data_IF_671778025870
#
_entry.id   IF_671778025870
#
_cell.length_a   1.000
_cell.length_b   1.000
_cell.length_c   1.000
_cell.angle_alpha   90.00
_cell.angle_beta   90.00
_cell.angle_gamma   90.00
#
_symmetry.space_group_name_H-M   'P 1'
#
loop_
_entity.id
_entity.type
_entity.pdbx_description
1 polymer ?
#
# COMPACT_ATOMS: atom_id res chain seq x y z
N UNK A 1 8.61 9.59 5.18
CA UNK A 1 6.88 9.54 4.43
C UNK A 1 7.00 7.39 4.38
N UNK A 2 6.10 7.20 4.73
CA UNK A 2 5.92 5.61 4.54
C UNK A 2 4.37 4.93 4.13
N UNK A 3 4.75 4.14 2.75
CA UNK A 3 3.69 3.58 1.81
C UNK A 3 3.25 2.27 2.30
N UNK A 4 2.15 2.14 2.13
CA UNK A 4 1.64 1.18 2.33
C UNK A 4 0.74 0.32 1.39
N UNK A 5 0.94 -0.68 0.72
CA UNK A 5 -0.20 -1.27 0.15
C UNK A 5 -1.12 -2.28 0.45
N UNK A 6 -2.22 -2.44 0.15
CA UNK A 6 -3.28 -2.80 0.79
C UNK A 6 -3.33 -2.39 2.47
N UNK A 7 -3.76 -0.95 2.72
CA UNK A 7 -3.52 -0.24 3.83
C UNK A 7 -4.95 -0.53 4.54
N UNK A 8 -6.01 -0.63 3.65
CA UNK A 8 -7.50 -0.38 3.98
C UNK A 8 -7.85 -2.24 4.46
N UNK A 9 -6.82 -2.91 4.00
CA UNK A 9 -7.13 -4.32 4.37
C UNK A 9 -7.36 -5.06 5.51
N UNK A 10 -7.26 -6.09 6.58
CA UNK A 10 -7.33 -6.33 7.84
C UNK A 10 -5.90 -5.99 8.63
N UNK A 11 -4.87 -6.59 7.98
CA UNK A 11 -3.38 -5.87 8.42
C UNK A 11 -2.97 -4.72 8.03
N UNK A 12 -3.33 -4.01 6.92
CA UNK A 12 -2.56 -3.35 6.75
C UNK A 12 -3.57 -1.55 7.35
N UNK A 13 -4.44 -2.00 7.51
CA UNK A 13 -5.04 -0.79 8.25
C UNK A 13 -4.94 -0.72 10.06
N UNK A 14 -4.87 -1.90 10.68
CA UNK A 14 -3.63 -2.10 11.75
C UNK A 14 -2.52 -1.82 12.27
N UNK A 15 -1.65 -1.64 10.80
CA UNK A 15 -0.84 -1.41 10.76
C UNK A 15 -0.83 0.70 10.57
N UNK A 16 -1.40 0.96 9.79
CA UNK A 16 -2.32 2.45 10.37
C UNK A 16 -2.16 2.83 10.81
N UNK A 17 -3.12 1.99 11.57
CA UNK A 17 -3.96 2.38 13.27
C UNK A 17 -2.48 2.33 14.09
N UNK A 18 -1.54 1.47 14.19
CA UNK A 18 -0.39 1.22 15.35
C UNK A 18 0.54 2.90 14.64
N UNK A 19 1.09 3.24 13.61
CA UNK A 19 1.89 4.45 13.12
C UNK A 19 1.10 5.55 13.49
N UNK A 20 -0.18 5.77 12.63
CA UNK A 20 -0.78 7.00 13.43
C UNK A 20 -0.86 7.35 14.64
N UNK A 21 -1.16 6.43 15.51
CA UNK A 21 -0.94 6.92 17.34
C UNK A 21 0.23 7.41 18.11
N UNK A 22 1.55 7.23 16.65
CA UNK A 22 3.26 7.49 17.60
C UNK A 22 3.16 8.99 17.45
N UNK A 23 3.90 9.54 18.70
CA UNK A 23 4.11 11.15 18.61
C UNK A 23 5.28 11.54 17.73
N UNK A 24 4.76 12.12 16.59
CA UNK A 24 5.11 12.42 15.69
C UNK A 24 5.49 12.04 14.73
N UNK A 25 4.15 10.70 13.99
CA UNK A 25 3.43 9.63 13.14
C UNK A 25 3.89 10.63 11.77
N UNK A 26 4.39 9.37 11.33
CA UNK A 26 5.32 9.91 9.70
C UNK A 26 4.02 9.74 8.96
N UNK A 27 3.76 10.41 7.93
CA UNK A 27 3.29 10.93 6.86
C UNK A 27 2.62 9.41 6.22
N UNK A 28 1.49 9.08 6.27
CA UNK A 28 1.34 7.71 5.68
C UNK A 28 0.33 7.46 4.66
N UNK A 29 1.13 6.91 3.19
CA UNK A 29 0.28 7.17 1.98
C UNK A 29 -0.20 5.19 1.70
N UNK A 30 -1.95 5.23 1.48
CA UNK A 30 -2.51 4.27 1.64
C UNK A 30 -2.50 4.16 0.20
N UNK A 31 -1.70 2.59 -0.65
CA UNK A 31 -2.25 2.11 -1.39
C UNK A 31 -3.32 1.02 -2.10
N UNK A 32 -4.38 1.55 -2.15
CA UNK A 32 -5.39 0.18 -1.98
C UNK A 32 -6.62 0.90 -2.76
N UNK A 33 -7.21 -0.01 -3.11
CA UNK A 33 -8.87 -0.14 -3.67
C UNK A 33 -10.00 0.00 -2.53
N UNK A 34 -10.40 1.49 -2.42
CA UNK A 34 -11.79 0.74 -1.31
C UNK A 34 -12.97 0.13 -1.95
N UNK A 35 -13.33 0.54 -3.55
CA UNK A 35 -14.36 -0.58 -3.72
C UNK A 35 -15.95 0.39 -3.62
N UNK A 36 -16.83 -0.58 -3.32
CA UNK A 36 -18.03 -0.09 -2.75
C UNK A 36 -18.74 -0.58 -1.27
N UNK A 37 -18.04 -1.06 -1.18
CA UNK A 37 -18.06 -1.89 0.34
C UNK A 37 -17.50 -1.27 1.37
N UNK A 38 -17.84 -1.60 2.61
CA UNK A 38 -17.59 -0.74 4.06
C UNK A 38 -15.99 -0.68 4.32
N UNK A 39 -15.28 -1.65 3.36
CA UNK A 39 -13.46 -1.41 3.46
C UNK A 39 -13.34 0.21 3.93
N UNK A 40 -13.31 1.39 3.59
CA UNK A 40 -12.86 2.50 3.78
C UNK A 40 -13.26 2.54 5.24
N UNK A 41 -13.67 1.75 6.15
CA UNK A 41 -14.23 2.26 7.35
C UNK A 41 -12.73 1.92 8.18
N UNK A 42 -12.22 1.23 7.73
CA UNK A 42 -10.56 0.55 8.48
C UNK A 42 -10.14 1.51 8.75
N UNK A 43 -9.72 2.56 7.67
CA UNK A 43 -9.28 3.57 7.84
C UNK A 43 -9.55 5.11 8.30
N UNK A 44 -11.21 5.26 8.29
CA UNK A 44 -11.59 6.52 9.15
C UNK A 44 -11.93 7.05 10.27
N UNK A 45 -11.04 5.94 11.33
CA UNK A 45 -10.77 7.09 12.00
C UNK A 45 -8.31 7.04 12.61
N UNK A 46 -8.19 7.05 11.64
CA UNK A 46 -6.83 7.25 11.40
C UNK A 46 -6.01 8.22 10.60
N UNK A 47 -4.88 8.54 10.71
CA UNK A 47 -4.61 10.29 10.13
C UNK A 47 -3.72 9.16 8.82
N UNK A 48 -4.43 9.11 7.35
CA UNK A 48 -3.80 9.10 6.47
C UNK A 48 -3.62 10.29 5.81
N UNK A 49 -2.68 10.37 5.19
CA UNK A 49 -1.98 11.85 4.04
C UNK A 49 -2.54 11.38 3.10
N UNK A 50 -2.76 10.52 2.23
CA UNK A 50 -2.97 10.44 0.84
C UNK A 50 -3.74 8.94 0.86
N UNK A 51 -4.31 8.33 -0.08
CA UNK A 51 -5.12 7.08 -0.48
C UNK A 51 -4.99 6.85 -2.11
N UNK A 52 -4.18 6.27 -2.55
CA UNK A 52 -4.48 6.26 -3.88
C UNK A 52 -4.76 4.94 -4.33
N UNK A 53 -5.14 5.07 -5.99
CA UNK A 53 -5.26 3.31 -6.43
C UNK A 53 -4.13 2.62 -6.86
N UNK A 54 -4.08 1.52 -7.01
CA UNK A 54 -2.49 0.70 -7.80
C UNK A 54 -2.43 1.22 -9.11
N UNK A 55 -3.39 1.99 -9.59
CA UNK A 55 -2.92 1.91 -11.03
C UNK A 55 -1.89 3.41 -11.28
N UNK A 56 -2.12 4.40 -10.42
CA UNK A 56 -1.59 5.63 -10.13
C UNK A 56 -0.28 5.55 -8.89
N UNK A 57 0.40 4.56 -8.89
CA UNK A 57 1.28 3.68 -7.81
C UNK A 57 2.18 4.06 -8.55
N UNK A 58 2.85 3.97 -9.80
CA UNK A 58 4.08 4.23 -10.62
C UNK A 58 4.34 5.38 -11.00
N UNK A 59 3.31 6.21 -11.59
CA UNK A 59 3.27 7.53 -11.05
C UNK A 59 3.95 8.53 -9.73
N UNK A 60 3.25 8.06 -8.86
CA UNK A 60 3.55 8.05 -7.48
C UNK A 60 4.69 8.10 -6.91
N UNK A 61 5.41 6.73 -6.92
CA UNK A 61 6.52 6.85 -6.94
C UNK A 61 7.65 7.46 -7.61
N UNK A 62 7.36 8.05 -8.77
CA UNK A 62 8.22 8.17 -9.48
C UNK A 62 8.16 10.05 -9.05
N UNK A 63 7.12 10.54 -8.87
CA UNK A 63 7.18 11.92 -7.86
C UNK A 63 7.36 12.40 -6.96
N UNK A 64 7.96 11.12 -5.97
CA UNK A 64 7.62 11.16 -4.56
C UNK A 64 8.91 10.47 -4.17
N UNK A 65 9.84 10.13 -4.86
CA UNK A 65 11.22 8.90 -4.74
C UNK A 65 11.62 9.21 -3.33
N UNK A 66 12.08 10.89 -3.32
CA UNK A 66 13.28 11.61 -2.43
C UNK A 66 12.39 11.20 -0.73
N UNK A 67 11.28 11.68 -0.99
CA UNK A 67 9.87 11.21 0.57
C UNK A 67 9.88 9.96 1.04
N UNK A 68 9.50 9.05 0.20
CA UNK A 68 9.76 7.66 0.86
C UNK A 68 10.41 7.07 1.55
N UNK A 69 10.38 6.49 3.29
CA UNK A 69 11.37 5.96 3.73
C UNK A 69 11.10 4.59 3.88
N UNK A 70 10.26 4.10 3.57
CA UNK A 70 9.64 2.64 4.02
C UNK A 70 8.65 2.05 3.17
N UNK A 71 8.30 1.01 2.59
CA UNK A 71 7.63 -0.16 2.02
C UNK A 71 6.97 -0.80 2.59
N UNK A 72 5.72 -1.01 2.72
CA UNK A 72 4.86 -2.01 3.43
C UNK A 72 4.30 -2.85 2.59
N UNK A 73 4.21 -3.80 1.84
CA UNK A 73 3.44 -4.25 0.64
C UNK A 73 2.96 -5.24 1.60
N UNK A 74 1.79 -4.77 1.72
CA UNK A 74 0.63 -6.27 2.27
C UNK A 74 -0.66 -6.31 1.25
N UNK A 75 -0.92 -5.77 0.02
CA UNK A 75 -1.56 -5.50 -0.70
C UNK A 75 -1.69 -7.23 -1.74
N UNK A 76 -2.43 -7.86 -1.76
CA UNK A 76 -2.62 -8.80 -2.72
C UNK A 76 -4.21 -9.04 -2.72
N UNK A 77 -4.49 -10.02 -3.81
CA UNK A 77 -5.93 -10.47 -4.14
C UNK A 77 -5.76 -12.11 -3.32
N UNK A 78 -6.39 -11.80 -2.18
CA UNK A 78 -6.15 -13.45 -1.17
C UNK A 78 -7.35 -13.91 -1.58
N UNK A 79 -8.36 -13.76 -2.21
CA UNK A 79 -9.56 -14.66 -3.01
C UNK A 79 -9.39 -16.16 -3.20
N UNK A 80 -9.96 -17.07 -2.46
CA UNK A 80 -9.33 -18.23 -3.55
C UNK A 80 -10.57 -18.64 -4.67
N UNK A 81 -11.42 -17.85 -4.63
CA UNK A 81 -12.66 -17.88 -6.01
C UNK A 81 -12.16 -17.07 -7.22
N UNK A 82 -11.33 -16.39 -6.81
CA UNK A 82 -10.83 -15.24 -8.39
C UNK A 82 -10.51 -16.35 -9.23
N UNK A 83 -10.95 -16.10 -10.42
CA UNK A 83 -10.72 -17.07 -11.43
C UNK A 83 -10.26 -16.39 -12.76
N UNK A 84 -9.78 -15.03 -12.61
CA UNK A 84 -8.72 -14.03 -13.36
C UNK A 84 -7.03 -14.13 -13.46
N UNK A 85 -6.76 -15.04 -13.77
CA UNK A 85 -5.23 -15.63 -13.94
C UNK A 85 -4.36 -13.81 -13.70
N UNK A 86 -4.99 -13.47 -15.29
CA UNK A 86 -3.91 -11.99 -15.19
C UNK A 86 -4.31 -11.26 -14.60
N UNK A 87 -5.26 -10.90 -14.08
CA UNK A 87 -5.64 -10.07 -12.72
C UNK A 87 -4.38 -10.11 -11.46
N UNK A 88 -4.44 -11.59 -10.93
CA UNK A 88 -3.75 -12.07 -10.25
C UNK A 88 -2.43 -11.79 -10.51
N UNK A 89 -1.93 -12.33 -11.26
CA UNK A 89 -0.40 -12.10 -12.12
C UNK A 89 -0.26 -10.46 -12.01
N UNK A 90 -0.71 -9.73 -12.40
CA UNK A 90 -1.02 -8.05 -12.22
C UNK A 90 -0.81 -7.48 -10.89
N UNK A 91 -1.77 -7.97 -9.80
CA UNK A 91 -1.43 -7.43 -8.60
C UNK A 91 -0.63 -8.19 -7.67
N UNK A 92 -1.12 -9.36 -7.86
CA UNK A 92 0.15 -10.12 -6.53
C UNK A 92 1.68 -10.28 -7.07
N UNK A 93 1.79 -10.86 -8.12
CA UNK A 93 3.27 -11.12 -8.90
C UNK A 93 4.30 -9.80 -9.21
N UNK A 94 3.47 -9.16 -10.31
CA UNK A 94 3.97 -7.77 -11.17
C UNK A 94 4.15 -6.72 -10.17
N UNK A 95 2.80 -6.23 -9.53
CA UNK A 95 3.41 -5.43 -9.08
C UNK A 95 4.09 -5.60 -7.66
N UNK A 96 4.23 -6.83 -7.24
CA UNK A 96 5.60 -6.79 -5.70
C UNK A 96 6.80 -7.16 -6.36
N UNK A 97 7.13 -7.78 -7.85
CA UNK A 97 8.32 -7.35 -8.53
C UNK A 97 8.44 -6.14 -8.85
N UNK A 98 7.20 -5.10 -9.09
CA UNK A 98 7.98 -3.51 -9.63
C UNK A 98 8.18 -3.19 -8.21
N UNK A 99 7.54 -3.09 -7.47
CA UNK A 99 7.87 -2.43 -6.08
C UNK A 99 9.38 -2.96 -5.46
N UNK A 100 9.73 -3.99 -5.39
CA UNK A 100 10.67 -4.63 -5.01
C UNK A 100 12.16 -4.22 -6.03
N UNK A 101 11.75 -4.28 -7.31
CA UNK A 101 13.14 -3.54 -8.48
C UNK A 101 13.07 -1.98 -7.78
N UNK A 102 12.25 -1.42 -7.77
CA UNK A 102 12.00 0.16 -7.50
C UNK A 102 12.66 0.07 -5.86
N UNK A 103 12.14 -0.75 -5.03
CA UNK A 103 12.91 -0.02 -3.21
C UNK A 103 14.11 0.03 -3.62
N UNK A 104 14.63 -1.63 -4.08
CA UNK A 104 16.20 -1.78 -4.44
C UNK A 104 17.13 -0.81 -4.83
N UNK A 105 16.09 -0.28 -5.99
CA UNK A 105 17.17 1.30 -7.04
C UNK A 105 17.34 1.97 -6.18
N UNK A 106 16.36 2.50 -5.11
CA UNK A 106 16.33 3.77 -4.06
C UNK A 106 16.63 3.41 -2.89
N UNK A 107 17.05 2.22 -2.59
CA UNK A 107 17.78 2.19 -1.52
C UNK A 107 16.92 1.69 -0.40
N UNK A 108 15.54 1.59 -0.35
CA UNK A 108 14.68 2.19 0.69
C UNK A 108 13.80 0.37 1.33
N UNK A 109 14.07 0.33 2.33
CA UNK A 109 13.61 -0.72 3.54
C UNK A 109 12.08 -1.21 2.44
N UNK A 110 11.69 -2.25 2.23
CA UNK A 110 10.61 -3.44 1.69
C UNK A 110 10.28 -4.55 2.48
N UNK A 111 8.95 -4.53 3.07
CA UNK A 111 8.46 -5.57 3.77
C UNK A 111 7.09 -6.37 2.91
N UNK A 112 7.17 -7.35 3.10
CA UNK A 112 5.90 -7.80 2.65
C UNK A 112 5.63 -9.06 3.14
#
# INVERSE_FOLDING_TARGET
MILITGGAGFIGSNLVAALSKKTGAPKITVVDRLGIDDKWKNLSNHLVHQIIEPENLDRYLSENDESIEYVFHLGAISSTIEKDVDLILRSNFNLSLSLWNWCTKHRIPFIY
#
